data_IF_810247010963
#
_entry.id   IF_810247010963
#
_cell.length_a   1.000
_cell.length_b   1.000
_cell.length_c   1.000
_cell.angle_alpha   90.00
_cell.angle_beta   90.00
_cell.angle_gamma   90.00
#
_symmetry.space_group_name_H-M   'P 1'
#
loop_
_entity.id
_entity.type
_entity.pdbx_description
1 polymer ?
#
# COMPACT_ATOMS: atom_id res chain seq x y z
N UNK A 1 -6.97 -30.83 -15.77
CA UNK A 1 -6.06 -30.93 -14.25
C UNK A 1 -5.51 -29.62 -14.48
N UNK A 2 -6.28 -28.31 -14.16
CA UNK A 2 -5.98 -26.96 -13.56
C UNK A 2 -7.15 -26.51 -12.17
N UNK A 3 -7.42 -27.36 -11.38
CA UNK A 3 -8.09 -27.38 -10.15
C UNK A 3 -7.02 -27.28 -9.08
N UNK A 4 -5.73 -28.14 -8.97
CA UNK A 4 -4.62 -28.05 -7.69
C UNK A 4 -4.06 -27.09 -7.69
N UNK A 5 -3.63 -26.01 -8.17
CA UNK A 5 -2.95 -25.07 -8.10
C UNK A 5 -3.93 -23.83 -6.76
N UNK A 6 -5.15 -24.24 -7.52
CA UNK A 6 -5.66 -22.92 -7.05
C UNK A 6 -6.75 -22.92 -5.53
N UNK A 7 -6.43 -24.23 -5.14
CA UNK A 7 -7.04 -24.42 -3.58
C UNK A 7 -5.73 -24.19 -2.50
N UNK A 8 -4.53 -24.46 -2.92
CA UNK A 8 -3.51 -24.10 -2.19
C UNK A 8 -3.38 -22.37 -1.59
N UNK A 9 -4.02 -21.30 -2.62
CA UNK A 9 -3.64 -19.74 -2.20
C UNK A 9 -4.44 -19.42 -1.38
N UNK A 10 -5.98 -19.41 -0.97
CA UNK A 10 -6.84 -19.34 0.00
C UNK A 10 -6.77 -20.55 1.03
N UNK A 11 -6.33 -22.01 1.17
CA UNK A 11 -5.83 -22.30 2.31
C UNK A 11 -4.97 -22.13 2.83
N UNK A 12 -3.73 -21.31 2.37
CA UNK A 12 -2.41 -20.52 3.03
C UNK A 12 -2.30 -19.99 3.60
N UNK A 13 -3.63 -18.69 3.28
CA UNK A 13 -3.69 -17.56 4.31
C UNK A 13 -4.10 -18.17 5.37
N UNK A 14 -4.93 -19.44 5.67
CA UNK A 14 -5.95 -20.33 6.77
C UNK A 14 -4.09 -20.83 7.05
N UNK A 15 -3.59 -21.17 6.52
CA UNK A 15 -2.27 -22.20 7.16
C UNK A 15 -1.37 -21.21 7.94
N UNK A 16 -0.78 -20.10 7.29
CA UNK A 16 -0.15 -18.88 7.92
C UNK A 16 -1.09 -18.32 9.27
N UNK A 17 -2.28 -18.01 9.00
CA UNK A 17 -2.98 -17.96 9.98
C UNK A 17 -2.54 -18.86 11.57
N UNK A 18 -3.11 -20.36 10.70
CA UNK A 18 -2.65 -21.69 11.61
C UNK A 18 -1.89 -21.52 12.62
N UNK A 19 -0.67 -20.73 12.22
CA UNK A 19 0.98 -20.99 12.49
C UNK A 19 1.34 -19.70 13.29
N UNK A 20 0.29 -19.79 14.72
CA UNK A 20 1.21 -18.83 15.44
C UNK A 20 1.99 -19.85 16.42
N UNK A 21 3.39 -19.91 15.79
CA UNK A 21 4.22 -20.40 16.80
C UNK A 21 5.66 -21.25 15.52
N UNK A 22 5.62 -21.37 14.57
CA UNK A 22 6.58 -21.57 14.06
C UNK A 22 7.66 -20.60 13.62
N UNK A 23 8.87 -20.55 14.11
CA UNK A 23 9.85 -19.58 13.93
C UNK A 23 10.63 -19.56 12.53
N UNK A 24 10.27 -20.63 11.88
CA UNK A 24 11.04 -20.62 10.49
C UNK A 24 9.91 -20.85 9.47
N UNK A 25 9.79 -20.55 8.58
CA UNK A 25 9.14 -20.31 7.04
C UNK A 25 9.74 -21.32 6.21
N UNK A 26 9.08 -21.83 5.48
CA UNK A 26 9.57 -23.12 4.76
C UNK A 26 9.82 -22.56 3.10
N UNK A 27 10.46 -22.80 2.45
CA UNK A 27 11.17 -22.10 0.83
C UNK A 27 9.50 -22.08 0.06
N UNK A 28 8.91 -23.06 0.06
CA UNK A 28 7.74 -22.78 -0.62
C UNK A 28 6.97 -21.23 0.48
N UNK A 29 6.86 -21.05 1.56
CA UNK A 29 6.19 -19.97 2.36
C UNK A 29 7.06 -18.47 1.66
N UNK A 30 8.37 -18.86 1.85
CA UNK A 30 9.12 -18.06 1.71
C UNK A 30 8.98 -17.42 -0.02
N UNK A 31 8.68 -18.18 -0.65
CA UNK A 31 8.95 -18.04 -2.21
C UNK A 31 7.28 -17.39 -2.57
N UNK A 32 6.45 -17.82 -1.64
CA UNK A 32 4.70 -17.29 -1.61
C UNK A 32 4.98 -15.85 -1.14
N UNK A 33 5.54 -15.61 0.04
CA UNK A 33 5.82 -14.29 0.45
C UNK A 33 6.67 -13.19 -0.26
N UNK A 34 7.51 -13.83 -1.15
CA UNK A 34 8.19 -13.03 -2.41
C UNK A 34 7.01 -12.41 -3.00
N UNK A 35 6.23 -13.56 -4.12
CA UNK A 35 5.24 -13.43 -4.76
C UNK A 35 3.98 -11.93 -3.90
N UNK A 36 3.60 -12.42 -2.99
CA UNK A 36 3.13 -11.33 -2.07
C UNK A 36 3.86 -9.63 -2.74
N UNK A 37 4.80 -9.59 -2.11
CA UNK A 37 5.60 -8.07 -2.21
C UNK A 37 5.80 -8.01 -3.63
N UNK A 38 6.06 -9.33 -4.15
CA UNK A 38 5.98 -8.51 -6.00
C UNK A 38 4.25 -8.28 -6.54
N UNK A 39 3.22 -9.03 -6.57
CA UNK A 39 2.55 -8.58 -6.59
C UNK A 39 2.04 -6.89 -5.73
N UNK A 40 2.35 -6.67 -4.84
CA UNK A 40 1.78 -5.52 -4.18
C UNK A 40 2.76 -4.15 -5.00
N UNK A 41 3.99 -4.12 -4.72
CA UNK A 41 4.84 -3.78 -5.60
C UNK A 41 4.21 -3.02 -6.70
N UNK A 42 3.91 -4.14 -7.74
CA UNK A 42 3.59 -3.61 -9.12
C UNK A 42 2.51 -3.54 -8.78
N UNK A 43 1.35 -3.37 -8.37
CA UNK A 43 -0.11 -2.56 -8.15
C UNK A 43 -0.03 -1.22 -7.31
N UNK A 44 1.28 -0.92 -6.48
CA UNK A 44 1.47 0.57 -6.34
C UNK A 44 2.26 0.94 -6.96
N UNK A 45 3.12 0.48 -7.80
CA UNK A 45 3.62 0.92 -8.89
C UNK A 45 2.91 1.95 -10.37
N UNK A 46 1.93 0.80 -10.46
CA UNK A 46 1.14 1.09 -11.78
C UNK A 46 -0.33 1.67 -10.91
N UNK A 47 -0.49 1.71 -9.87
CA UNK A 47 -1.86 2.75 -9.92
C UNK A 47 -1.51 3.53 -8.66
N UNK A 48 -0.42 4.12 -8.45
CA UNK A 48 -0.39 4.95 -7.22
C UNK A 48 1.00 6.00 -7.59
N UNK A 49 0.67 7.09 -6.77
CA UNK A 49 1.67 8.28 -7.09
C UNK A 49 1.96 8.65 -5.80
N UNK A 50 2.84 9.19 -5.31
CA UNK A 50 3.00 10.37 -4.12
C UNK A 50 3.02 11.80 -4.28
N UNK A 51 2.04 12.36 -3.21
CA UNK A 51 2.48 13.46 -3.77
C UNK A 51 2.87 14.47 -2.34
N UNK A 52 3.17 15.79 -2.43
CA UNK A 52 3.24 16.34 -0.75
C UNK A 52 3.25 17.57 -1.14
N UNK A 53 2.72 18.72 0.08
CA UNK A 53 1.92 20.01 0.37
C UNK A 53 2.96 21.09 0.74
N UNK A 54 3.35 22.09 0.31
CA UNK A 54 4.07 22.55 1.50
C UNK A 54 3.19 23.37 2.96
N UNK A 55 3.71 22.61 3.77
CA UNK A 55 3.22 23.10 5.00
C UNK A 55 2.49 24.41 5.50
N UNK A 56 3.70 25.41 5.63
CA UNK A 56 3.53 26.62 5.65
C UNK A 56 2.38 26.85 4.73
N UNK A 57 2.20 26.46 3.55
CA UNK A 57 1.03 27.04 2.89
C UNK A 57 0.07 26.36 2.91
N UNK A 58 -0.13 24.93 3.53
CA UNK A 58 -1.26 24.69 4.34
C UNK A 58 -1.98 25.54 5.01
N UNK A 59 -0.64 25.52 6.20
CA UNK A 59 -1.59 26.63 7.37
C UNK A 59 -2.03 27.92 7.42
N UNK A 60 -1.17 28.55 5.73
CA UNK A 60 -1.91 29.86 5.71
C UNK A 60 -3.79 29.48 5.06
N UNK A 61 -3.84 28.77 4.58
CA UNK A 61 -4.90 28.11 3.79
C UNK A 61 -5.86 28.01 4.88
N UNK A 62 -5.44 27.24 5.60
CA UNK A 62 -6.17 26.46 6.77
C UNK A 62 -6.73 28.23 8.23
N UNK A 63 -5.71 28.81 8.01
CA UNK A 63 -6.30 30.24 8.37
C UNK A 63 -6.97 30.92 7.47
N UNK A 64 -6.98 31.14 6.48
CA UNK A 64 -8.00 31.98 5.51
C UNK A 64 -9.09 31.20 5.55
N UNK A 65 -9.36 29.85 5.80
CA UNK A 65 -10.99 29.27 6.23
C UNK A 65 -11.40 28.98 7.46
N UNK A 66 -10.72 29.37 8.31
CA UNK A 66 -10.80 29.21 9.68
C UNK A 66 -12.00 28.45 10.53
N UNK A 67 -11.99 27.16 9.88
CA UNK A 67 -13.27 26.06 9.97
C UNK A 67 -14.45 26.89 9.64
N UNK A 68 -14.67 27.24 8.50
CA UNK A 68 -15.41 27.57 7.46
C UNK A 68 -16.12 29.05 8.14
N UNK A 69 -15.79 29.71 8.55
CA UNK A 69 -15.57 31.08 9.51
C UNK A 69 -14.93 32.15 8.85
N UNK A 70 -14.07 31.67 8.12
CA UNK A 70 -12.99 32.71 7.20
C UNK A 70 -12.96 33.35 5.67
N UNK A 71 -11.79 33.83 5.07
CA UNK A 71 -12.13 34.62 4.09
C UNK A 71 -12.60 33.92 2.94
N UNK A 72 -12.88 32.21 2.93
CA UNK A 72 -12.87 31.83 1.69
C UNK A 72 -13.64 30.69 1.67
N UNK A 73 -14.10 30.36 1.05
CA UNK A 73 -15.43 28.98 0.86
C UNK A 73 -14.76 27.71 1.02
N UNK A 74 -15.65 26.87 1.02
CA UNK A 74 -15.10 25.23 1.02
C UNK A 74 -14.29 25.04 0.34
N UNK A 75 -14.97 25.17 -0.95
CA UNK A 75 -14.40 24.57 -2.17
C UNK A 75 -13.74 25.44 -2.31
N UNK A 76 -13.17 26.66 -2.34
CA UNK A 76 -11.71 27.51 -2.39
C UNK A 76 -10.86 27.05 -2.22
N UNK A 77 -11.14 26.76 -0.30
CA UNK A 77 -10.05 25.93 0.44
C UNK A 77 -9.71 24.96 -0.12
N UNK A 78 -10.14 23.63 -0.60
CA UNK A 78 -10.29 22.71 -1.27
C UNK A 78 -9.68 22.79 -3.03
N UNK A 79 -9.84 23.59 -3.30
CA UNK A 79 -8.95 23.74 -4.73
C UNK A 79 -7.71 24.36 -4.34
N UNK A 80 -7.21 25.05 -3.42
CA UNK A 80 -6.24 25.74 -3.05
C UNK A 80 -5.29 24.56 -2.45
N UNK A 81 -5.76 23.75 -1.68
CA UNK A 81 -4.85 22.61 -0.78
C UNK A 81 -4.95 21.65 -2.31
N UNK A 82 -5.50 21.75 -3.43
CA UNK A 82 -5.17 21.18 -4.43
C UNK A 82 -4.29 21.16 -5.40
N UNK A 83 -4.44 22.63 -5.42
CA UNK A 83 -3.58 23.30 -6.03
C UNK A 83 -2.03 23.17 -5.65
N UNK A 84 -1.60 22.88 -4.37
CA UNK A 84 -0.27 22.65 -3.70
C UNK A 84 0.42 21.53 -4.05
N UNK A 85 -0.30 20.49 -4.45
CA UNK A 85 0.31 19.04 -4.34
C UNK A 85 1.07 18.91 -5.95
N UNK A 86 2.55 18.34 -4.79
CA UNK A 86 3.84 18.54 -5.76
C UNK A 86 3.98 16.74 -5.92
N UNK A 87 3.71 16.23 -7.32
CA UNK A 87 3.79 14.49 -7.05
C UNK A 87 4.92 14.48 -7.41
N UNK A 88 5.23 12.97 -7.24
CA UNK A 88 6.34 12.06 -7.30
C UNK A 88 5.82 10.90 -7.78
N UNK A 89 7.59 9.93 -8.54
CA UNK A 89 6.93 8.56 -8.92
C UNK A 89 7.36 7.62 -7.64
N UNK A 90 6.75 6.70 -7.08
CA UNK A 90 7.35 5.68 -6.80
C UNK A 90 8.00 5.38 -7.23
N UNK A 91 9.70 5.03 -6.51
CA UNK A 91 10.80 4.87 -6.80
C UNK A 91 11.39 3.61 -6.44
N UNK A 92 11.25 3.64 -4.90
CA UNK A 92 11.54 2.53 -3.99
C UNK A 92 10.04 1.95 -3.10
N UNK A 93 10.05 0.83 -3.20
CA UNK A 93 9.22 0.32 -1.84
C UNK A 93 9.92 -0.77 -1.32
N UNK A 94 9.92 -0.67 -0.27
CA UNK A 94 10.94 -1.11 0.99
C UNK A 94 10.07 -2.44 1.87
N UNK A 95 9.28 -3.54 1.82
CA UNK A 95 9.29 -4.12 2.95
C UNK A 95 9.49 -5.01 3.91
N UNK A 96 9.00 -4.64 5.48
CA UNK A 96 9.59 -4.19 6.30
C UNK A 96 9.45 -5.22 7.94
N UNK A 97 8.03 -6.05 7.43
CA UNK A 97 7.44 -6.86 7.74
C UNK A 97 6.21 -7.33 7.67
N UNK A 98 6.00 -8.70 8.01
CA UNK A 98 4.63 -8.93 7.95
C UNK A 98 4.07 -9.84 9.13
N UNK A 99 2.85 -9.96 9.30
CA UNK A 99 2.34 -10.14 10.79
C UNK A 99 0.41 -10.54 10.39
N UNK A 100 0.32 -11.57 11.47
CA UNK A 100 -1.11 -11.66 11.18
C UNK A 100 -1.83 -11.10 12.22
N UNK A 101 -2.81 -10.53 11.86
CA UNK A 101 -3.75 -9.64 13.08
C UNK A 101 -4.54 -10.38 13.64
N UNK A 102 -5.24 -9.89 14.67
CA UNK A 102 -6.40 -10.70 15.60
C UNK A 102 -7.54 -11.30 14.95
N UNK A 103 -8.02 -10.81 14.01
CA UNK A 103 -9.23 -11.10 12.77
C UNK A 103 -8.64 -11.85 11.98
N UNK A 104 -7.18 -12.69 11.69
CA UNK A 104 -6.78 -13.48 10.57
C UNK A 104 -6.68 -13.13 9.21
N UNK A 105 -5.90 -11.67 9.26
CA UNK A 105 -5.58 -11.13 7.83
C UNK A 105 -4.18 -10.76 7.84
N UNK A 106 -3.32 -10.74 6.68
CA UNK A 106 -2.02 -11.25 7.10
C UNK A 106 -2.06 -9.28 6.83
N UNK A 107 -1.10 -8.51 7.30
CA UNK A 107 -0.78 -7.16 7.48
C UNK A 107 0.46 -7.36 7.40
N UNK A 108 0.74 -6.51 6.16
CA UNK A 108 2.24 -6.29 5.39
C UNK A 108 2.77 -4.83 5.51
N UNK A 109 3.74 -4.57 6.23
CA UNK A 109 4.52 -3.17 6.30
C UNK A 109 4.97 -2.84 5.34
N UNK A 110 5.17 -1.90 5.05
CA UNK A 110 6.39 -1.20 3.80
C UNK A 110 6.68 0.30 3.29
N UNK A 111 7.32 0.88 3.59
CA UNK A 111 7.75 2.19 3.09
C UNK A 111 7.77 2.28 1.67
N UNK A 112 7.31 3.26 1.37
CA UNK A 112 7.50 4.25 -0.23
C UNK A 112 8.43 5.01 0.08
N UNK A 113 9.41 5.46 -1.25
CA UNK A 113 10.22 6.10 -1.47
C UNK A 113 11.15 6.41 0.25
N UNK A 114 11.49 5.91 1.15
CA UNK A 114 11.72 6.24 2.34
C UNK A 114 11.45 7.09 3.33
N UNK A 115 9.94 7.29 3.04
CA UNK A 115 9.05 8.81 3.45
C UNK A 115 7.97 8.32 3.29
N UNK A 116 7.31 7.05 3.43
CA UNK A 116 5.98 7.26 3.68
C UNK A 116 5.43 5.49 4.11
N UNK A 117 5.31 5.31 5.60
CA UNK A 117 5.12 4.51 6.17
C UNK A 117 3.60 3.62 5.61
N UNK A 118 3.77 2.83 5.39
CA UNK A 118 2.07 2.18 5.17
C UNK A 118 2.15 0.55 5.98
N UNK A 119 0.79 0.31 5.85
CA UNK A 119 0.09 -0.91 6.60
C UNK A 119 -0.79 -1.06 5.36
N UNK A 120 -0.87 -2.82 4.62
CA UNK A 120 -2.28 -2.77 4.30
C UNK A 120 -2.58 -4.65 4.77
N UNK A 121 -3.65 -4.69 4.90
CA UNK A 121 -4.58 -6.11 5.60
C UNK A 121 -4.84 -6.35 4.16
N UNK A 122 -3.97 -8.12 4.10
CA UNK A 122 -4.26 -8.65 2.81
C UNK A 122 -5.29 -10.12 3.38
N UNK A 123 -6.53 -10.19 3.22
CA UNK A 123 -7.32 -11.03 2.94
C UNK A 123 -8.89 -11.51 2.28
N UNK A 124 -8.55 -11.35 1.02
CA UNK A 124 -9.48 -11.46 -0.11
C UNK A 124 -8.53 -11.74 -0.94
N UNK A 125 -8.76 -13.02 -1.77
CA UNK A 125 -8.96 -13.51 -3.30
C UNK A 125 -9.73 -13.32 -4.22
N UNK A 126 -9.38 -12.68 -5.28
CA UNK A 126 -10.21 -12.22 -6.55
C UNK A 126 -10.36 -13.56 -6.80
N UNK A 127 -12.01 -14.22 -6.83
CA UNK A 127 -12.25 -15.28 -7.79
C UNK A 127 -12.19 -15.64 -9.22
N UNK A 128 -12.05 -14.23 -10.11
CA UNK A 128 -11.74 -14.53 -11.13
C UNK A 128 -10.19 -14.59 -11.61
N UNK A 129 -9.68 -13.56 -10.74
CA UNK A 129 -7.81 -13.68 -11.70
C UNK A 129 -7.72 -14.76 -10.20
N UNK A 130 -7.82 -15.10 -9.35
CA UNK A 130 -7.27 -16.07 -8.23
C UNK A 130 -6.20 -15.18 -7.49
N UNK A 131 -5.60 -14.22 -7.08
CA UNK A 131 -4.81 -13.06 -6.96
C UNK A 131 -5.66 -12.36 -5.94
N UNK A 132 -4.64 -12.46 -4.39
CA UNK A 132 -4.90 -10.99 -3.64
C UNK A 132 -5.62 -9.73 -4.09
N UNK A 133 -6.27 -9.39 -3.51
CA UNK A 133 -7.13 -7.77 -4.07
C UNK A 133 -6.73 -7.25 -2.56
N UNK A 134 -5.96 -6.20 -3.08
CA UNK A 134 -4.96 -4.86 -2.33
C UNK A 134 -6.53 -3.90 -2.40
N UNK A 135 -6.74 -3.77 -1.18
CA UNK A 135 -7.93 -2.40 -0.84
C UNK A 135 -7.02 -1.60 -0.41
N UNK A 136 -6.10 -0.50 -1.10
CA UNK A 136 -5.88 0.68 -0.40
C UNK A 136 -6.75 1.99 -1.17
N UNK A 137 -7.04 2.83 0.00
CA UNK A 137 -7.55 3.83 -0.39
C UNK A 137 -6.96 4.84 -1.62
N UNK A 138 -7.86 5.34 -1.95
CA UNK A 138 -7.34 7.06 -2.88
C UNK A 138 -6.73 7.84 -2.46
N UNK A 139 -6.48 8.48 -1.39
CA UNK A 139 -5.85 9.17 -0.73
C UNK A 139 -5.41 8.53 0.94
N UNK A 140 -4.25 8.39 0.89
CA UNK A 140 -4.12 7.91 2.22
C UNK A 140 -2.56 8.61 2.72
N UNK A 141 -2.54 9.00 3.63
CA UNK A 141 -1.12 9.58 4.31
C UNK A 141 -0.95 10.47 5.53
N UNK A 142 0.03 10.74 6.40
CA UNK A 142 0.08 11.46 7.20
C UNK A 142 1.30 12.27 7.38
N UNK A 143 1.18 13.91 7.58
CA UNK A 143 2.37 14.72 7.30
C UNK A 143 2.65 15.06 5.81
N UNK A 144 4.08 15.03 5.45
CA UNK A 144 3.87 15.65 3.71
C UNK A 144 3.84 15.04 2.95
N UNK A 145 4.09 13.32 3.26
CA UNK A 145 3.77 12.96 2.29
C UNK A 145 2.31 12.00 2.13
N UNK A 146 1.70 11.86 0.84
CA UNK A 146 0.33 10.91 0.70
C UNK A 146 0.42 10.14 -0.70
N UNK A 147 -0.13 8.94 -0.58
CA UNK A 147 -0.47 8.14 -1.44
C UNK A 147 -1.60 9.04 -2.17
N UNK A 148 -1.59 9.02 -3.25
CA UNK A 148 -3.01 9.43 -4.32
C UNK A 148 -3.02 8.02 -5.14
N UNK A 149 -4.19 7.39 -5.82
CA UNK A 149 -4.59 6.70 -6.95
C UNK A 149 -4.34 7.62 -7.92
N UNK A 150 -3.72 7.60 -8.98
CA UNK A 150 -3.38 7.67 -10.61
C UNK A 150 -4.95 7.72 -11.22
N UNK A 151 -5.01 8.86 -12.00
CA UNK A 151 -6.70 8.71 -12.50
C UNK A 151 -6.54 7.69 -13.56
N UNK A 152 -5.62 7.25 -14.21
CA UNK A 152 -5.34 6.33 -15.30
C UNK A 152 -4.17 5.32 -14.74
N UNK A 153 -4.44 3.67 -14.27
CA UNK A 153 -3.16 3.10 -14.42
C UNK A 153 -2.22 3.14 -15.58
N UNK A 154 -1.06 2.87 -15.42
CA UNK A 154 0.23 2.08 -16.16
C UNK A 154 -0.11 0.73 -15.81
N UNK A 155 0.88 0.32 -16.80
CA UNK A 155 0.90 -1.29 -17.41
C UNK A 155 2.60 -1.91 -17.73
N UNK A 156 3.19 -0.76 -16.78
CA UNK A 156 4.70 -0.99 -16.72
C UNK A 156 5.05 -1.87 -16.01
N UNK A 157 6.36 -2.40 -16.62
CA UNK A 157 7.05 -3.43 -15.84
C UNK A 157 7.72 -3.13 -14.68
N UNK A 158 8.14 -3.72 -13.54
CA UNK A 158 8.62 -3.17 -11.93
C UNK A 158 9.96 -3.33 -12.93
N UNK A 159 10.27 -2.04 -12.37
CA UNK A 159 11.67 -2.28 -12.40
C UNK A 159 12.52 -2.71 -11.61
N UNK A 160 13.45 -3.17 -11.37
CA UNK A 160 14.47 -4.56 -10.84
C UNK A 160 14.87 -4.05 -9.78
N UNK A 161 15.05 -2.85 -9.04
CA UNK A 161 15.88 -2.24 -8.05
C UNK A 161 14.56 -1.50 -7.22
N UNK A 162 13.30 -1.74 -8.00
CA UNK A 162 12.26 -0.71 -7.13
C UNK A 162 12.05 -1.37 -5.45
N UNK A 163 11.97 -2.96 -5.45
CA UNK A 163 11.60 -3.15 -4.72
C UNK A 163 12.41 -4.12 -3.72
N UNK A 164 12.63 -3.38 -2.20
CA UNK A 164 13.61 -4.04 -1.17
C UNK A 164 12.68 -5.20 -0.47
N UNK A 165 13.08 -6.70 -0.87
CA UNK A 165 12.37 -7.66 0.04
C UNK A 165 12.36 -8.01 1.70
N UNK A 166 11.40 -8.37 2.10
CA UNK A 166 11.72 -8.61 3.41
C UNK A 166 11.62 -10.24 3.52
N UNK A 167 12.56 -10.80 3.29
CA UNK A 167 12.88 -12.41 3.77
C UNK A 167 12.90 -12.83 5.69
N UNK A 168 12.78 -12.39 6.27
CA UNK A 168 12.40 -12.11 7.98
C UNK A 168 10.82 -12.98 7.96
N UNK A 169 10.40 -13.36 7.58
CA UNK A 169 8.83 -14.27 7.13
C UNK A 169 7.73 -13.57 7.69
N UNK A 170 6.53 -14.03 8.80
CA UNK A 170 5.97 -13.82 8.81
C UNK A 170 6.09 -13.76 10.48
N UNK A 171 5.62 -12.18 11.23
CA UNK A 171 5.81 -12.34 12.68
C UNK A 171 4.86 -11.96 13.67
#
# INVERSE_FOLDING_TARGET
MKHRKQWLIGLLIILIIGIGGKWYMDEQEKAKLHEIQTDLANYLYNNYRIYTRNQKKVEEIYQEFNKGKGSISEEEYFNKLSALREYSDINKIEFTRFSVSPMKMLKVHYTINNKLDKQTYLNTISAETNKLVFKIGEHEGEGPYYLEKKPTATNLPLPENLVTYDEGGIR
#
